data_IF_604816522495
#
_entry.id   IF_604816522495
#
_cell.length_a   1.000
_cell.length_b   1.000
_cell.length_c   1.000
_cell.angle_alpha   90.00
_cell.angle_beta   90.00
_cell.angle_gamma   90.00
#
_symmetry.space_group_name_H-M   'P 1'
#
loop_
_entity.id
_entity.type
_entity.pdbx_description
1 polymer ?
#
# COMPACT_ATOMS: atom_id res chain seq x y z
N UNK A 1 1.63 12.86 -3.55
CA UNK A 1 1.76 12.92 -1.72
C UNK A 1 2.79 14.06 -1.13
N UNK A 2 2.48 14.54 -0.50
CA UNK A 2 3.40 15.64 0.00
C UNK A 2 4.58 14.20 0.80
N UNK A 3 5.94 14.65 0.75
CA UNK A 3 7.01 14.12 0.90
C UNK A 3 7.16 14.17 2.85
N UNK A 4 6.95 12.60 3.26
CA UNK A 4 7.00 12.51 4.60
C UNK A 4 8.33 13.25 5.68
N UNK A 5 8.59 13.51 6.70
CA UNK A 5 9.58 13.70 7.12
C UNK A 5 10.58 12.35 7.15
N UNK A 6 11.65 12.13 6.95
CA UNK A 6 12.02 11.14 7.28
C UNK A 6 12.64 10.32 8.30
N UNK A 7 12.28 10.48 9.49
CA UNK A 7 12.05 9.98 10.78
C UNK A 7 10.65 9.14 10.87
N UNK A 8 9.59 10.28 10.34
CA UNK A 8 8.17 9.16 10.10
C UNK A 8 8.63 8.25 8.74
N UNK A 9 8.62 8.67 7.87
CA UNK A 9 9.02 7.39 7.13
C UNK A 9 9.93 6.25 7.38
N UNK A 10 10.88 5.82 8.03
CA UNK A 10 11.84 5.24 8.48
C UNK A 10 11.14 4.69 9.99
N UNK A 11 9.86 5.28 10.27
CA UNK A 11 9.40 4.53 11.96
C UNK A 11 8.07 3.94 11.05
N UNK A 12 7.32 4.59 10.10
CA UNK A 12 6.17 3.32 9.21
C UNK A 12 7.03 2.30 8.89
N UNK A 13 8.63 2.13 8.24
CA UNK A 13 8.68 0.98 7.37
C UNK A 13 9.43 0.39 8.32
N UNK A 14 9.85 0.69 9.78
CA UNK A 14 10.10 -0.59 10.58
C UNK A 14 9.07 -1.18 11.24
N UNK A 15 8.20 -0.43 11.49
CA UNK A 15 6.63 -1.02 11.81
C UNK A 15 5.97 -2.29 10.71
N UNK A 16 5.63 -1.54 9.83
CA UNK A 16 5.21 -2.56 8.30
C UNK A 16 6.18 -3.82 8.41
N UNK A 17 7.21 -3.34 8.20
CA UNK A 17 8.10 -4.30 8.03
C UNK A 17 7.95 -5.48 9.28
N UNK A 18 7.79 -5.10 10.55
CA UNK A 18 8.14 -5.80 11.69
C UNK A 18 7.05 -6.67 11.68
N UNK A 19 5.66 -6.61 10.61
CA UNK A 19 4.64 -7.25 10.67
C UNK A 19 4.44 -7.82 9.47
N UNK A 20 5.75 -8.35 8.52
CA UNK A 20 5.86 -8.46 7.35
C UNK A 20 4.63 -8.09 5.95
N UNK A 21 4.31 -6.72 6.55
CA UNK A 21 3.48 -5.93 5.15
C UNK A 21 3.79 -4.64 5.31
N UNK A 22 3.42 -3.78 4.22
CA UNK A 22 3.40 -2.92 3.04
C UNK A 22 3.22 -1.82 3.77
N UNK A 23 3.85 -0.54 3.67
CA UNK A 23 3.95 0.69 4.93
C UNK A 23 2.32 1.26 4.17
N UNK A 24 1.89 1.05 3.03
CA UNK A 24 0.13 0.97 3.04
C UNK A 24 -0.99 0.25 3.71
N UNK A 25 -0.44 -1.50 3.83
CA UNK A 25 -1.48 -1.91 4.59
C UNK A 25 -1.16 -1.65 6.50
N UNK A 26 -0.19 -0.89 6.72
CA UNK A 26 -0.03 -0.84 8.19
C UNK A 26 -0.65 0.53 8.24
N UNK A 27 -0.58 1.45 7.24
CA UNK A 27 -1.38 2.73 7.50
C UNK A 27 -3.23 2.39 7.20
N UNK A 28 -3.47 1.39 6.36
CA UNK A 28 -5.01 1.03 6.67
C UNK A 28 -5.57 0.27 7.81
N UNK A 29 -4.39 -0.24 8.17
CA UNK A 29 -5.08 -1.23 9.53
C UNK A 29 -4.81 0.16 10.76
N UNK A 30 -3.51 1.02 10.87
CA UNK A 30 -4.08 2.35 11.59
C UNK A 30 -5.28 3.09 11.44
N UNK A 31 -5.58 3.36 10.30
CA UNK A 31 -6.90 4.51 9.80
C UNK A 31 -7.92 3.53 9.66
N UNK A 32 -8.34 2.31 9.92
CA UNK A 32 -9.68 1.33 9.43
C UNK A 32 -9.91 0.31 10.64
N UNK A 33 -9.08 0.60 11.81
CA UNK A 33 -9.34 -0.59 12.44
C UNK A 33 -10.16 0.13 13.55
N UNK A 34 -10.84 0.84 13.74
CA UNK A 34 -11.82 1.71 14.76
C UNK A 34 -13.27 1.63 13.81
N UNK A 35 -13.61 1.19 12.68
CA UNK A 35 -14.32 1.05 11.58
C UNK A 35 -15.06 -0.02 11.65
N UNK A 36 -16.45 -0.35 11.52
CA UNK A 36 -17.17 -1.51 11.20
C UNK A 36 -16.20 -2.57 9.95
N UNK A 37 -16.01 -3.80 10.42
CA UNK A 37 -15.66 -4.62 9.57
C UNK A 37 -15.97 -4.53 8.06
N UNK A 38 -17.50 -4.08 7.83
CA UNK A 38 -17.63 -4.03 6.04
C UNK A 38 -17.69 -2.68 5.56
N UNK A 39 -17.15 -1.42 6.28
CA UNK A 39 -16.72 -0.27 5.41
C UNK A 39 -15.10 -0.42 5.35
N UNK A 40 -15.36 -1.38 6.34
CA UNK A 40 -13.04 -1.19 6.85
C UNK A 40 -12.60 -2.14 5.14
N UNK A 41 -13.11 -3.29 4.65
CA UNK A 41 -13.41 -4.11 3.57
C UNK A 41 -13.48 -3.10 2.60
N UNK A 42 -14.58 -2.09 2.37
CA UNK A 42 -15.06 -1.59 1.08
C UNK A 42 -14.01 -0.50 1.08
N UNK A 43 -13.46 0.31 1.87
CA UNK A 43 -12.15 1.17 2.19
C UNK A 43 -10.64 0.62 1.21
N UNK A 44 -10.69 -0.93 1.65
CA UNK A 44 -9.15 -1.78 1.47
C UNK A 44 -9.51 -2.06 -0.28
N UNK A 45 -10.81 -2.93 -0.40
CA UNK A 45 -11.12 -2.95 -1.94
C UNK A 45 -11.05 -1.85 -2.78
N UNK A 46 -11.48 -0.35 -2.54
CA UNK A 46 -11.12 0.64 -3.26
C UNK A 46 -9.79 1.60 -3.02
N UNK A 47 -9.11 0.85 -1.93
CA UNK A 47 -7.46 1.29 -2.47
C UNK A 47 -6.80 0.29 -3.15
N UNK A 48 -7.19 -0.58 -3.19
CA UNK A 48 -6.57 -1.46 -3.66
C UNK A 48 -6.51 -1.68 -5.28
N UNK A 49 -8.00 -0.90 -6.00
CA UNK A 49 -8.04 -0.74 -7.10
C UNK A 49 -7.41 0.35 -7.62
N UNK A 50 -7.55 1.46 -6.48
CA UNK A 50 -6.54 2.54 -6.75
C UNK A 50 -5.01 2.44 -7.25
N UNK A 51 -4.66 1.39 -6.59
CA UNK A 51 -3.11 1.09 -6.77
C UNK A 51 -3.16 0.35 -8.03
N UNK A 52 -3.80 -0.55 -8.24
CA UNK A 52 -3.95 -1.43 -9.69
C UNK A 52 -4.06 -0.70 -10.44
N UNK A 53 -5.20 -0.14 -10.73
CA UNK A 53 -4.94 1.34 -11.64
C UNK A 53 -3.76 2.71 -12.00
N UNK A 54 -2.73 3.03 -11.21
CA UNK A 54 -1.73 3.27 -11.17
C UNK A 54 -0.63 2.63 -11.38
N UNK A 55 -0.66 1.20 -11.32
CA UNK A 55 0.62 0.31 -11.93
C UNK A 55 0.12 0.09 -13.05
N UNK A 56 -1.23 0.11 -13.50
CA UNK A 56 -1.34 0.11 -15.10
C UNK A 56 -1.05 0.94 -15.80
N UNK A 57 -1.06 2.44 -15.34
CA UNK A 57 -0.75 3.63 -15.91
C UNK A 57 0.74 3.98 -15.95
N UNK A 58 1.56 3.44 -14.99
CA UNK A 58 3.13 3.36 -14.71
C UNK A 58 3.22 2.05 -15.98
N UNK A 59 2.55 1.17 -15.97
CA UNK A 59 3.00 0.36 -17.32
C UNK A 59 3.00 1.13 -18.40
N UNK A 60 1.45 1.45 -18.81
CA UNK A 60 1.45 1.98 -20.28
C UNK A 60 2.51 3.05 -20.38
N UNK A 61 3.02 4.03 -19.29
CA UNK A 61 3.71 4.76 -19.55
C UNK A 61 5.31 4.65 -19.88
N UNK A 62 5.68 3.07 -20.09
CA UNK A 62 7.07 2.38 -20.16
C UNK A 62 7.83 1.93 -18.66
N UNK A 63 7.38 2.02 -17.58
CA UNK A 63 8.12 2.29 -16.75
C UNK A 63 8.26 0.73 -15.93
N UNK A 64 8.58 -0.10 -16.70
CA UNK A 64 8.10 -1.63 -16.58
C UNK A 64 9.01 -1.71 -14.82
N UNK A 65 9.85 -1.33 -13.91
CA UNK A 65 10.59 -1.59 -12.91
C UNK A 65 9.50 -1.36 -11.82
N UNK A 66 8.70 -0.52 -11.91
CA UNK A 66 7.86 0.47 -10.92
C UNK A 66 6.71 -0.41 -11.09
N UNK A 67 6.25 -0.89 -12.02
CA UNK A 67 4.96 -1.70 -12.06
C UNK A 67 5.14 -3.40 -11.66
N UNK A 68 6.52 -3.92 -11.83
CA UNK A 68 7.00 -5.23 -11.43
C UNK A 68 7.15 -5.12 -10.29
N UNK A 69 7.46 -4.43 -9.28
CA UNK A 69 7.46 -3.78 -7.94
C UNK A 69 6.42 -4.08 -7.04
N UNK A 70 5.11 -3.24 -7.48
CA UNK A 70 3.97 -3.38 -7.08
C UNK A 70 3.64 -4.59 -7.61
N UNK A 71 3.56 -5.45 -9.04
CA UNK A 71 2.33 -6.52 -8.65
C UNK A 71 3.70 -7.81 -7.88
N UNK A 72 5.10 -8.03 -7.51
CA UNK A 72 5.39 -8.58 -6.82
C UNK A 72 5.12 -8.44 -4.84
N UNK A 73 5.21 -7.28 -4.92
CA UNK A 73 4.92 -7.39 -3.40
C UNK A 73 3.46 -7.42 -3.22
N UNK A 74 2.28 -7.99 -3.80
CA UNK A 74 1.50 -8.53 -3.29
C UNK A 74 1.34 -9.91 -3.64
N UNK A 75 2.07 -10.63 -4.13
CA UNK A 75 2.05 -12.41 -4.59
C UNK A 75 3.25 -12.58 -3.11
N UNK A 76 3.28 -12.13 -2.19
CA UNK A 76 4.46 -12.57 -1.38
C UNK A 76 3.15 -12.76 -0.13
N UNK A 77 2.34 -11.85 -0.01
CA UNK A 77 1.36 -11.42 1.25
C UNK A 77 0.27 -11.97 1.26
N UNK A 78 -0.26 -13.16 0.42
CA UNK A 78 -1.10 -14.25 0.20
C UNK A 78 -0.87 -15.60 0.63
#
# INVERSE_FOLDING_TARGET
MKALPKTIAEELTKKASSMEISIEEYLFDLLFRELDPVTSAEKYITGAQQLLEQAEQELKAGNLRQAFEKIWGRVRSA
#
